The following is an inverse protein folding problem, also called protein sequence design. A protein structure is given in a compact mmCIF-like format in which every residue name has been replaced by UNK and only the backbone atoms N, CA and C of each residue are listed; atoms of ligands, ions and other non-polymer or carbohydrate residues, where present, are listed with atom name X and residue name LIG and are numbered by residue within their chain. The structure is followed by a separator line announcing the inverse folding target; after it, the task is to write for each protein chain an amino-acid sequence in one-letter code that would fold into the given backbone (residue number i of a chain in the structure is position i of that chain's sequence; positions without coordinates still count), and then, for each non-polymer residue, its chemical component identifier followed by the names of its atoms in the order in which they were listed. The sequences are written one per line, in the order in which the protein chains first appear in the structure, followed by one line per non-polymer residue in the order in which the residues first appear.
data_IF_476476585173
#
_entry.id   IF_476476585173
#
_cell.length_a   1.000
_cell.length_b   1.000
_cell.length_c   1.000
_cell.angle_alpha   90.00
_cell.angle_beta   90.00
_cell.angle_gamma   90.00
#
_symmetry.space_group_name_H-M   'P 1'
#
loop_
_entity.id
_entity.type
_entity.pdbx_description
1 polymer ?
#
# COMPACT_ATOMS: atom_id res chain seq x y z
N UNK A 1 9.05 3.13 7.87
CA UNK A 1 9.12 2.62 6.26
C UNK A 1 8.66 3.65 5.31
N UNK A 2 6.91 3.56 5.06
CA UNK A 2 6.42 4.32 3.92
C UNK A 2 7.31 5.70 3.80
N UNK A 3 7.09 6.46 5.08
CA UNK A 3 7.99 7.49 4.91
C UNK A 3 9.32 7.68 4.77
N UNK A 4 10.03 6.68 5.01
CA UNK A 4 11.33 6.57 4.92
C UNK A 4 11.94 5.78 3.62
N UNK A 5 11.06 5.13 2.90
CA UNK A 5 10.77 5.25 1.20
C UNK A 5 10.43 6.59 0.72
N UNK A 6 9.42 7.23 0.84
CA UNK A 6 9.37 8.41 0.24
C UNK A 6 9.21 9.43 1.00
N UNK A 7 10.06 10.18 1.12
CA UNK A 7 10.06 11.25 2.49
C UNK A 7 8.84 12.14 2.21
N UNK A 8 8.89 12.82 0.66
CA UNK A 8 7.85 13.57 0.63
C UNK A 8 6.39 13.18 0.40
N UNK A 9 5.97 11.88 0.84
CA UNK A 9 4.61 11.39 0.70
C UNK A 9 3.75 12.05 0.94
N UNK A 10 2.46 12.02 0.16
CA UNK A 10 1.13 12.70 0.66
C UNK A 10 0.26 11.82 1.64
N UNK A 11 -0.11 12.39 2.67
CA UNK A 11 -1.05 11.74 3.74
C UNK A 11 -2.46 12.23 3.81
N UNK A 12 -2.84 11.42 4.05
CA UNK A 12 -5.28 11.59 4.51
C UNK A 12 -5.31 10.60 5.08
N UNK A 13 -6.66 10.97 6.19
CA UNK A 13 -7.18 9.83 6.23
C UNK A 13 -8.77 9.86 4.89
N UNK A 14 -8.93 8.70 4.98
CA UNK A 14 -10.70 8.76 4.08
C UNK A 14 -10.69 7.52 4.64
N UNK A 15 -12.43 7.86 4.53
CA UNK A 15 -13.37 6.81 5.16
C UNK A 15 -12.47 6.13 6.92
N UNK A 16 -11.95 6.86 7.54
CA UNK A 16 -11.18 6.20 8.47
C UNK A 16 -10.28 5.47 8.75
N UNK A 17 -9.39 5.67 7.32
CA UNK A 17 -8.45 5.02 7.29
C UNK A 17 -7.11 5.52 6.21
N UNK A 18 -5.99 5.45 6.84
CA UNK A 18 -4.76 6.24 5.89
C UNK A 18 -4.73 5.86 4.93
N UNK A 19 -4.26 6.82 4.01
CA UNK A 19 -3.74 6.54 3.00
C UNK A 19 -2.55 7.11 2.34
N UNK A 20 -1.79 7.14 1.77
CA UNK A 20 -0.84 6.87 0.95
C UNK A 20 -0.59 7.52 -0.43
N UNK A 21 -0.39 8.75 -0.89
CA UNK A 21 -0.17 9.00 -2.56
C UNK A 21 1.09 9.87 -2.46
N UNK A 22 1.16 10.26 -4.35
CA UNK A 22 2.30 11.45 -4.50
C UNK A 22 1.15 12.66 -4.94
N UNK A 23 2.25 13.29 -5.17
CA UNK A 23 1.24 15.04 -5.71
C UNK A 23 0.75 14.95 -6.94
N UNK A 24 -0.26 15.43 -7.17
CA UNK A 24 -0.81 15.07 -8.66
C UNK A 24 -1.45 14.06 -8.94
N UNK A 25 -0.59 13.21 -8.39
CA UNK A 25 -0.96 11.66 -8.93
C UNK A 25 -2.00 10.55 -8.73
N UNK A 26 -2.27 11.29 -7.57
CA UNK A 26 -3.45 10.44 -6.41
C UNK A 26 -2.80 9.47 -5.43
N UNK A 27 -3.99 8.11 -5.16
CA UNK A 27 -3.29 7.30 -3.85
C UNK A 27 -2.54 6.53 -4.49
N UNK A 28 -1.54 5.22 -4.01
CA UNK A 28 -1.41 3.99 -4.30
C UNK A 28 -1.19 3.54 -3.24
N UNK A 29 -1.31 3.41 -2.18
CA UNK A 29 -1.46 3.12 -1.20
C UNK A 29 -2.46 3.38 -0.14
N UNK A 30 -3.23 2.48 0.62
CA UNK A 30 -3.92 2.55 1.63
C UNK A 30 -4.20 1.38 2.69
N UNK A 31 -4.08 1.56 3.79
CA UNK A 31 -4.48 0.77 5.71
C UNK A 31 -5.79 0.71 5.99
N UNK A 32 -5.96 -0.86 6.38
CA UNK A 32 -6.96 -0.90 7.13
C UNK A 32 -6.78 -2.02 7.93
N UNK A 33 -7.26 -1.43 9.51
CA UNK A 33 -6.93 -2.33 10.88
C UNK A 33 -8.10 -2.72 10.37
N UNK A 34 -8.27 -4.27 10.94
CA UNK A 34 -8.94 -5.62 11.16
C UNK A 34 -8.63 -5.77 12.53
N UNK A 35 -9.88 -6.72 12.71
CA UNK A 35 -9.52 -7.31 14.33
C UNK A 35 -8.40 -8.23 14.72
N UNK A 36 -7.70 -8.76 13.54
CA UNK A 36 -6.46 -9.82 13.06
C UNK A 36 -5.41 -9.96 12.52
N UNK A 37 -5.69 -8.64 11.67
CA UNK A 37 -4.36 -8.05 10.91
C UNK A 37 -4.85 -6.72 10.69
N UNK A 38 -3.63 -5.63 9.79
CA UNK A 38 -3.61 -4.85 9.15
C UNK A 38 -3.54 -5.59 7.76
N UNK A 39 -4.48 -4.86 6.82
CA UNK A 39 -4.53 -4.76 5.57
C UNK A 39 -3.70 -3.47 5.31
N UNK A 40 -2.84 -3.74 3.91
CA UNK A 40 -2.15 -2.95 3.05
C UNK A 40 -2.63 -2.99 1.86
N UNK A 41 -3.36 -2.10 1.43
CA UNK A 41 -3.50 -2.31 0.21
C UNK A 41 -2.89 -1.32 -1.25
N UNK A 42 -2.24 -2.17 -2.00
CA UNK A 42 -1.40 -1.79 -3.07
C UNK A 42 -2.21 -1.56 -4.55
N UNK A 43 -2.77 -0.16 -4.72
CA UNK A 43 -4.00 -0.78 -5.44
C UNK A 43 -3.72 -0.66 -7.10
N UNK A 44 -2.45 -0.67 -7.56
CA UNK A 44 -1.60 -1.18 -8.50
C UNK A 44 -0.83 -1.98 -8.67
N UNK A 45 -0.95 -3.09 -6.98
CA UNK A 45 -0.88 -4.33 -6.67
C UNK A 45 -0.47 -5.00 -7.75
N UNK A 46 -1.10 -5.46 -8.40
CA UNK A 46 -1.13 -6.55 -9.90
C UNK A 46 0.50 -6.01 -10.73
N UNK A 47 0.87 -5.10 -10.33
CA UNK A 47 2.22 -4.49 -11.62
C UNK A 47 3.46 -4.50 -10.58
N UNK A 48 3.43 -4.58 -9.59
CA UNK A 48 4.33 -4.82 -8.31
C UNK A 48 5.03 -6.63 -8.35
N UNK A 49 6.64 -6.21 -8.24
CA UNK A 49 7.34 -7.31 -8.30
C UNK A 49 8.21 -7.58 -6.89
N UNK A 50 7.58 -9.06 -6.67
CA UNK A 50 7.03 -9.35 -6.60
C UNK A 50 5.59 -9.13 -6.28
N UNK A 51 4.49 -10.27 -6.77
CA UNK A 51 2.79 -9.09 -6.50
C UNK A 51 2.48 -9.60 -5.24
N UNK A 52 2.10 -8.62 -4.73
CA UNK A 52 1.74 -8.86 -2.95
C UNK A 52 0.70 -10.14 -3.21
N UNK A 53 0.62 -10.77 -1.91
CA UNK A 53 0.19 -12.49 -2.21
C UNK A 53 -1.66 -12.57 -2.54
N UNK A 54 -2.06 -11.43 -1.16
CA UNK A 54 -3.45 -11.97 -1.30
C UNK A 54 -4.39 -10.88 -2.31
N UNK A 55 -5.24 -11.57 -3.39
CA UNK A 55 -6.17 -10.92 -3.96
C UNK A 55 -7.08 -9.91 -3.47
N UNK A 56 -7.96 -9.16 -4.68
CA UNK A 56 -8.69 -8.24 -4.41
C UNK A 56 -9.49 -8.31 -5.90
N UNK A 57 -10.70 -8.42 -5.10
CA UNK A 57 -12.35 -8.26 -6.15
C UNK A 57 -11.89 -6.87 -7.22
N UNK A 58 -11.21 -5.96 -6.62
CA UNK A 58 -10.97 -4.95 -7.92
C UNK A 58 -9.67 -5.27 -8.31
N UNK A 59 -9.82 -5.45 -10.31
CA UNK A 59 -8.77 -5.64 -10.78
C UNK A 59 -7.20 -6.00 -10.88
N UNK A 60 -6.55 -4.45 -10.25
CA UNK A 60 -5.21 -4.29 -10.25
C UNK A 60 -4.54 -4.06 -9.23
N UNK A 61 -5.94 -4.08 -8.07
CA UNK A 61 -5.10 -4.16 -6.02
C UNK A 61 -4.88 -5.66 -5.58
N UNK A 62 -3.84 -5.39 -5.05
CA UNK A 62 -3.27 -6.32 -4.45
C UNK A 62 -3.28 -6.29 -2.73
N UNK A 63 -3.39 -7.33 -1.80
CA UNK A 63 -2.72 -6.45 -0.32
C UNK A 63 -2.13 -7.45 -0.15
N UNK A 64 -1.82 -7.41 1.43
CA UNK A 64 -0.35 -7.91 2.31
C UNK A 64 -1.55 -7.41 3.76
N UNK A 65 -1.34 -8.52 4.15
CA UNK A 65 -2.05 -8.64 5.55
C UNK A 65 -0.78 -9.03 6.36
N UNK A 66 -0.98 -8.17 7.45
CA UNK A 66 -0.04 -7.91 8.40
C UNK A 66 -0.47 -8.54 10.13
N UNK A 67 -0.60 -10.04 10.33
CA UNK A 67 -0.73 -10.69 11.61
C UNK A 67 0.53 -9.97 12.59
N UNK A 68 -0.48 -10.09 13.88
CA UNK A 68 0.47 -9.82 15.30
C UNK A 68 1.65 -10.55 15.11
N UNK A 69 1.93 -11.93 14.88
CA UNK A 69 3.03 -12.45 14.97
C UNK A 69 3.52 -12.21 14.02
N UNK A 70 3.63 -12.00 12.84
CA UNK A 70 4.29 -12.07 11.61
C UNK A 70 5.53 -11.08 11.99
N UNK A 71 6.59 -11.39 11.18
CA UNK A 71 7.96 -10.88 11.21
C UNK A 71 7.55 -10.04 9.74
N UNK A 72 7.64 -8.54 9.73
CA UNK A 72 7.36 -7.95 8.41
C UNK A 72 8.92 -8.13 7.61
N UNK A 73 8.70 -8.13 6.48
CA UNK A 73 9.96 -8.34 5.47
C UNK A 73 9.92 -6.92 5.38
N UNK A 74 10.68 -5.96 5.75
CA UNK A 74 11.08 -4.50 5.60
C UNK A 74 11.95 -4.16 4.34
N UNK A 75 13.01 -5.01 3.98
CA UNK A 75 13.18 -4.66 2.70
C UNK A 75 12.18 -4.85 1.08
N UNK A 76 11.66 -6.29 1.75
CA UNK A 76 10.63 -6.47 0.26
C UNK A 76 9.41 -5.36 0.55
N UNK A 77 8.87 -4.87 2.18
CA UNK A 77 7.78 -3.87 2.02
C UNK A 77 8.00 -2.25 1.03
N UNK A 78 9.25 -2.23 1.41
CA UNK A 78 9.80 -0.81 0.92
C UNK A 78 10.27 -0.81 -0.26
N UNK A 79 10.68 -1.73 -0.99
CA UNK A 79 10.56 -2.33 -2.46
C UNK A 79 8.92 -1.79 -3.31
N UNK A 80 7.96 -2.63 -2.41
CA UNK A 80 6.86 -2.47 -3.19
C UNK A 80 6.29 -1.19 -2.66
N UNK A 81 6.50 0.15 -1.90
CA UNK A 81 6.36 1.37 -1.33
C UNK A 81 6.66 2.20 -2.94
N UNK A 82 8.39 1.53 -3.07
CA UNK A 82 8.74 2.45 -4.36
C UNK A 82 8.20 2.03 -5.45
N UNK A 83 7.76 0.99 -5.53
CA UNK A 83 7.32 0.58 -7.20
C UNK A 83 6.00 1.27 -7.25
N UNK A 84 4.97 1.17 -6.34
CA UNK A 84 3.60 1.71 -6.18
C UNK A 84 3.60 2.88 -6.18
N UNK A 85 4.85 3.86 -6.14
CA UNK A 85 4.86 5.23 -6.21
C UNK A 85 5.32 5.65 -7.29
N UNK A 86 5.80 4.96 -8.28
CA UNK A 86 5.76 4.87 -9.93
C UNK A 86 4.74 4.80 -10.58
N UNK A 87 3.68 4.29 -10.27
CA UNK A 87 2.58 3.77 -10.78
C UNK A 87 1.52 4.74 -10.83
N UNK A 88 0.81 5.01 -11.55
CA UNK A 88 -0.48 6.12 -11.73
C UNK A 88 -1.67 5.92 -10.45
N UNK A 89 -1.87 6.73 -9.72
CA UNK A 89 -2.55 6.39 -8.31
C UNK A 89 -4.18 6.36 -8.66
N UNK A 90 -4.73 6.46 -8.12
CA UNK A 90 -6.31 5.93 -7.74
C UNK A 90 -6.15 7.51 -7.32
N UNK A 91 -7.42 7.89 -8.23
CA UNK A 91 -8.78 9.01 -7.84
C UNK A 91 -9.98 8.44 -6.74
N UNK A 92 -9.75 8.93 -5.70
CA UNK A 92 -10.11 8.71 -4.53
C UNK A 92 -10.73 9.86 -3.90
#
# INVERSE_FOLDING_TARGET
LIVQAIPNVQKAVKWNSPFYGMEGEGWFLGIHCFAKYIKVAFFRGLSLDPVPPVESKSRDTRYVHIHEEDRLDEEQFLSWVKQASQLPGERM
#
